data_IF_395184065132
#
_entry.id   IF_395184065132
#
_cell.length_a   1.000
_cell.length_b   1.000
_cell.length_c   1.000
_cell.angle_alpha   90.00
_cell.angle_beta   90.00
_cell.angle_gamma   90.00
#
_symmetry.space_group_name_H-M   'P 1'
#
loop_
_entity.id
_entity.type
_entity.pdbx_description
1 polymer ?
#
# COMPACT_ATOMS: atom_id res chain seq x y z
N UNK A 1 -24.87 7.21 0.68
CA UNK A 1 -23.60 6.79 1.69
C UNK A 1 -23.53 5.06 1.04
N UNK A 2 -24.11 4.34 0.92
CA UNK A 2 -24.06 3.04 0.14
C UNK A 2 -23.50 2.85 -0.80
N UNK A 3 -23.06 3.89 -1.73
CA UNK A 3 -22.35 3.68 -3.00
C UNK A 3 -21.10 3.64 -2.92
N UNK A 4 -20.43 4.37 -1.95
CA UNK A 4 -18.60 4.09 -1.81
C UNK A 4 -18.49 3.32 -0.89
N UNK A 5 -19.42 2.75 -0.05
CA UNK A 5 -19.39 1.56 1.19
C UNK A 5 -17.89 1.17 1.42
N UNK A 6 -17.65 0.09 0.07
CA UNK A 6 -16.99 -1.11 -0.03
C UNK A 6 -15.75 -0.07 -0.63
N UNK A 7 -15.18 0.83 -1.24
CA UNK A 7 -13.76 1.41 -1.28
C UNK A 7 -13.44 2.46 -0.23
N UNK A 8 -14.51 2.62 0.62
CA UNK A 8 -14.15 3.20 1.91
C UNK A 8 -13.59 1.86 2.47
N UNK A 9 -14.45 1.20 3.12
CA UNK A 9 -13.85 -0.06 3.48
C UNK A 9 -12.63 -0.71 2.90
N UNK A 10 -11.97 -0.52 1.97
CA UNK A 10 -11.29 -1.50 1.60
C UNK A 10 -9.70 -0.38 1.54
N UNK A 11 -10.25 0.85 1.40
CA UNK A 11 -8.98 1.92 1.65
C UNK A 11 -8.88 1.82 3.45
N UNK A 12 -10.17 1.93 4.42
CA UNK A 12 -9.75 1.82 5.96
C UNK A 12 -8.98 0.57 6.35
N UNK A 13 -9.26 -0.63 5.49
CA UNK A 13 -9.09 -2.20 6.26
C UNK A 13 -6.98 -1.76 5.38
N UNK A 14 -7.01 -1.79 4.10
CA UNK A 14 -6.05 -1.57 4.01
C UNK A 14 -4.85 -0.64 4.31
N UNK A 15 -5.28 0.75 5.19
CA UNK A 15 -4.31 1.30 5.71
C UNK A 15 -4.66 1.04 6.98
N UNK A 16 -5.13 0.23 7.88
CA UNK A 16 -4.87 -0.45 9.46
C UNK A 16 -3.89 -1.52 9.31
N UNK A 17 -3.39 -2.39 7.96
CA UNK A 17 -2.78 -3.50 7.85
C UNK A 17 -1.42 -3.54 8.84
N UNK A 18 -0.71 -2.18 8.16
CA UNK A 18 0.61 -1.94 9.20
C UNK A 18 -0.03 -1.75 10.68
N UNK A 19 -0.95 -1.03 11.58
CA UNK A 19 -1.12 -0.77 12.41
C UNK A 19 -1.74 -2.55 13.39
N UNK A 20 -2.33 -3.14 12.65
CA UNK A 20 -2.88 -4.21 12.68
C UNK A 20 -1.71 -5.14 13.32
N UNK A 21 -1.21 -5.66 12.27
CA UNK A 21 0.21 -5.91 12.34
C UNK A 21 0.68 -5.64 13.51
N UNK A 22 1.47 -4.76 13.50
CA UNK A 22 1.96 -3.85 14.82
C UNK A 22 1.42 -4.37 16.26
N UNK A 23 -0.14 -3.94 16.44
CA UNK A 23 -0.67 -4.64 17.49
C UNK A 23 -0.97 -5.68 17.49
N UNK A 24 -0.65 -6.58 16.75
CA UNK A 24 -0.32 -8.30 16.75
C UNK A 24 0.57 -8.69 17.29
N UNK A 25 1.79 -8.30 16.75
CA UNK A 25 3.35 -8.57 17.08
C UNK A 25 3.50 -8.10 18.88
N UNK A 26 2.26 -7.11 19.22
CA UNK A 26 2.41 -6.46 20.76
C UNK A 26 1.71 -7.84 21.57
N UNK A 27 0.52 -8.00 20.95
CA UNK A 27 -0.16 -8.93 21.88
C UNK A 27 0.69 -10.03 21.91
N UNK A 28 1.40 -10.82 20.90
CA UNK A 28 2.10 -11.98 21.30
C UNK A 28 3.38 -11.70 22.64
N UNK A 29 3.50 -10.61 22.70
CA UNK A 29 4.58 -10.39 23.67
C UNK A 29 4.03 -9.91 24.86
N UNK A 30 2.95 -9.22 25.02
CA UNK A 30 1.71 -9.28 26.52
C UNK A 30 1.19 -10.79 26.72
N UNK A 31 0.72 -11.20 26.26
CA UNK A 31 -0.11 -12.90 26.17
C UNK A 31 0.93 -13.62 26.83
N UNK A 32 0.41 -14.44 27.70
CA UNK A 32 0.53 -15.51 28.62
C UNK A 32 1.09 -16.05 27.75
N UNK A 33 1.78 -16.69 26.76
CA UNK A 33 2.19 -17.74 25.82
C UNK A 33 3.03 -18.71 26.44
N UNK A 34 2.62 -19.74 26.88
CA UNK A 34 3.84 -20.84 27.34
C UNK A 34 4.84 -21.35 26.34
N UNK A 35 5.95 -20.40 26.08
CA UNK A 35 6.64 -20.18 24.84
C UNK A 35 7.72 -21.50 25.29
N UNK A 36 8.08 -21.81 26.64
CA UNK A 36 9.03 -23.01 26.62
C UNK A 36 8.56 -24.33 26.20
N UNK A 37 7.20 -24.33 26.59
CA UNK A 37 6.26 -25.57 26.19
C UNK A 37 5.92 -25.82 24.92
N UNK A 38 5.88 -24.44 24.41
CA UNK A 38 5.48 -24.74 22.47
C UNK A 38 7.11 -24.59 21.39
N UNK A 39 8.02 -24.55 22.31
CA UNK A 39 9.10 -24.62 21.33
C UNK A 39 9.75 -26.21 21.84
N UNK A 40 9.69 -26.44 22.91
CA UNK A 40 10.09 -28.18 23.47
C UNK A 40 9.06 -28.91 22.73
N UNK A 41 7.52 -28.25 22.43
CA UNK A 41 6.71 -29.32 21.55
C UNK A 41 7.05 -29.24 19.64
N UNK A 42 7.55 -27.77 19.48
CA UNK A 42 7.99 -27.66 17.91
C UNK A 42 8.95 -28.70 18.03
N UNK A 43 9.89 -29.61 18.31
CA UNK A 43 11.09 -29.63 18.52
C UNK A 43 11.30 -30.56 16.50
N UNK A 44 10.44 -30.49 16.03
CA UNK A 44 10.69 -31.68 14.78
C UNK A 44 10.21 -30.30 13.56
N UNK A 45 10.79 -30.45 12.43
CA UNK A 45 10.72 -29.37 11.24
C UNK A 45 9.00 -29.42 11.05
N UNK A 46 8.44 -29.91 11.00
CA UNK A 46 7.12 -30.30 10.78
C UNK A 46 6.26 -29.81 12.13
N UNK A 47 6.42 -30.00 13.01
CA UNK A 47 5.81 -29.12 14.17
C UNK A 47 6.07 -27.78 14.26
N UNK A 48 7.42 -27.33 13.94
CA UNK A 48 8.08 -26.05 14.00
C UNK A 48 7.19 -25.07 13.03
N UNK A 49 7.30 -25.65 11.90
CA UNK A 49 6.42 -25.13 10.69
C UNK A 49 4.78 -25.07 10.95
N UNK A 50 3.98 -25.71 11.89
CA UNK A 50 2.70 -25.76 11.79
C UNK A 50 2.55 -24.91 12.96
N UNK A 51 3.36 -24.53 14.22
CA UNK A 51 3.25 -23.74 14.95
C UNK A 51 3.48 -21.96 14.25
N UNK A 52 4.58 -21.66 13.00
CA UNK A 52 4.96 -20.54 12.39
C UNK A 52 3.35 -19.84 11.79
N UNK A 53 2.92 -21.46 11.06
CA UNK A 53 1.42 -21.06 10.01
C UNK A 53 0.70 -20.97 11.34
N UNK A 54 0.18 -21.42 12.41
CA UNK A 54 -1.21 -20.98 13.26
C UNK A 54 -0.65 -19.24 13.62
N UNK A 55 1.06 -18.84 14.07
CA UNK A 55 0.75 -17.72 14.61
C UNK A 55 0.66 -16.83 13.27
N UNK A 56 0.80 -17.24 11.98
CA UNK A 56 0.83 -16.22 10.98
C UNK A 56 -0.87 -16.08 10.53
N UNK A 57 -1.63 -16.90 11.11
CA UNK A 57 -3.15 -17.35 9.95
C UNK A 57 -3.64 -15.56 10.32
N UNK A 58 -3.59 -15.37 12.00
CA UNK A 58 -4.69 -13.82 12.00
C UNK A 58 -4.15 -13.15 10.92
N UNK A 59 -2.92 -13.16 10.48
CA UNK A 59 -2.45 -11.86 9.65
C UNK A 59 -2.96 -12.26 8.14
N UNK A 60 -2.50 -14.16 7.57
CA UNK A 60 -3.10 -14.11 6.73
C UNK A 60 -4.81 -14.01 6.17
N UNK A 61 -5.33 -14.12 6.79
CA UNK A 61 -6.83 -14.19 6.92
C UNK A 61 -7.39 -12.32 6.69
N UNK A 62 -6.56 -11.31 7.58
CA UNK A 62 -6.84 -10.31 7.30
C UNK A 62 -5.78 -9.71 6.09
N UNK A 63 -4.77 -10.01 5.36
CA UNK A 63 -5.04 -9.54 3.97
C UNK A 63 -5.59 -10.85 2.67
N UNK A 64 -5.68 -11.84 3.29
CA UNK A 64 -7.15 -12.20 2.61
C UNK A 64 -8.03 -11.33 2.18
N UNK A 65 -8.53 -10.90 3.16
CA UNK A 65 -9.83 -10.20 3.68
C UNK A 65 -9.70 -8.58 2.55
N UNK A 66 -7.96 -8.16 2.55
CA UNK A 66 -8.30 -6.92 1.70
C UNK A 66 -8.28 -7.40 0.42
N UNK A 67 -7.68 -8.59 0.29
CA UNK A 67 -7.29 -9.19 -1.60
C UNK A 67 -8.65 -9.26 -2.10
N UNK A 68 -9.56 -9.58 -1.05
CA UNK A 68 -11.07 -10.16 -1.77
C UNK A 68 -11.39 -8.80 -1.76
N UNK A 69 -11.83 -7.59 -1.40
CA UNK A 69 -11.92 -6.47 -1.21
C UNK A 69 -11.14 -5.92 -2.39
N UNK A 70 -10.15 -5.85 -2.63
CA UNK A 70 -9.66 -5.29 -3.90
C UNK A 70 -9.82 -5.85 -5.32
N UNK A 71 -10.30 -7.15 -5.25
CA UNK A 71 -10.85 -7.90 -6.32
C UNK A 71 -12.45 -7.09 -6.56
N UNK A 72 -13.06 -7.11 -5.49
CA UNK A 72 -14.31 -6.71 -5.36
C UNK A 72 -14.43 -5.43 -6.58
N UNK A 73 -13.58 -4.21 -5.46
CA UNK A 73 -13.46 -3.12 -6.00
C UNK A 73 -12.98 -2.75 -7.62
N UNK A 74 -12.13 -4.01 -8.09
CA UNK A 74 -11.64 -4.19 -9.30
C UNK A 74 -13.05 -4.42 -9.97
N UNK A 75 -13.53 -5.13 -9.86
CA UNK A 75 -14.98 -6.00 -10.59
C UNK A 75 -16.26 -4.65 -10.68
N UNK A 76 -16.16 -4.17 -9.29
CA UNK A 76 -17.31 -2.89 -9.42
C UNK A 76 -16.70 -1.58 -10.48
N UNK A 77 -15.21 -1.56 -10.53
CA UNK A 77 -15.07 -0.56 -11.55
C UNK A 77 -15.56 -0.39 -12.79
N UNK A 78 -15.52 -2.07 -13.26
CA UNK A 78 -16.26 -2.27 -14.05
C UNK A 78 -17.61 -1.46 -14.85
N UNK A 79 -18.10 -2.41 -13.38
CA UNK A 79 -19.86 -2.20 -13.25
C UNK A 79 -20.24 -0.60 -13.12
N UNK A 80 -19.84 0.19 -12.52
CA UNK A 80 -19.92 1.39 -12.59
C UNK A 80 -19.56 2.00 -13.93
N UNK A 81 -18.47 1.73 -14.66
CA UNK A 81 -18.45 2.42 -15.90
C UNK A 81 -19.28 1.99 -16.83
N UNK A 82 -19.85 0.42 -16.58
CA UNK A 82 -21.51 0.12 -17.97
C UNK A 82 -22.52 0.61 -17.60
N UNK A 83 -22.96 1.18 -16.54
CA UNK A 83 -23.67 2.20 -16.37
C UNK A 83 -23.84 3.65 -16.56
N UNK A 84 -22.87 3.89 -17.03
CA UNK A 84 -22.30 5.29 -17.65
C UNK A 84 -22.11 6.81 -16.47
N UNK A 85 -21.85 6.11 -15.48
CA UNK A 85 -22.13 7.02 -14.42
C UNK A 85 -20.15 7.34 -14.41
N UNK A 86 -20.04 8.06 -15.05
CA UNK A 86 -18.47 9.13 -14.76
C UNK A 86 -18.17 9.71 -13.81
N UNK A 87 -19.11 10.25 -12.82
CA UNK A 87 -19.11 10.83 -11.68
C UNK A 87 -18.87 9.38 -10.35
N UNK A 88 -19.59 8.38 -10.64
CA UNK A 88 -19.18 7.44 -10.11
C UNK A 88 -17.45 6.92 -9.93
N UNK A 89 -17.46 6.64 -11.35
CA UNK A 89 -15.56 6.51 -11.52
C UNK A 89 -15.32 7.77 -11.12
N UNK A 90 -14.61 8.97 -11.07
CA UNK A 90 -14.26 10.30 -11.17
C UNK A 90 -13.99 10.18 -9.12
N UNK A 91 -15.25 9.95 -8.91
CA UNK A 91 -15.51 9.68 -6.65
C UNK A 91 -14.58 8.12 -6.66
N UNK A 92 -14.82 7.20 -7.42
CA UNK A 92 -14.37 6.00 -6.71
C UNK A 92 -12.85 6.42 -7.15
N UNK A 93 -12.44 6.30 -7.98
CA UNK A 93 -10.58 7.22 -8.22
C UNK A 93 -10.05 7.43 -7.25
N UNK A 94 -10.87 8.80 -6.75
CA UNK A 94 -10.66 9.78 -6.13
C UNK A 94 -10.40 9.05 -4.41
N UNK A 95 -11.56 8.38 -4.14
CA UNK A 95 -11.57 7.55 -2.70
C UNK A 95 -10.07 6.65 -2.77
N UNK A 96 -9.77 5.92 -3.30
CA UNK A 96 -8.76 4.79 -3.61
C UNK A 96 -7.44 5.96 -3.68
N UNK A 97 -7.23 6.78 -4.59
CA UNK A 97 -6.18 7.77 -4.34
C UNK A 97 -5.81 8.44 -3.51
N UNK A 98 -6.24 8.94 -3.12
CA UNK A 98 -6.51 10.17 -1.50
C UNK A 98 -6.73 9.62 -0.45
N UNK A 99 -7.35 8.31 -0.34
CA UNK A 99 -6.90 7.51 1.01
C UNK A 99 -5.94 6.92 0.93
N UNK A 100 -5.60 6.74 0.08
CA UNK A 100 -3.58 5.37 0.11
C UNK A 100 -2.98 6.63 0.70
N UNK A 101 -3.14 7.75 0.40
CA UNK A 101 -2.00 8.55 0.79
C UNK A 101 -1.17 8.20 2.28
N UNK A 102 -2.21 8.20 3.11
CA UNK A 102 -2.19 7.74 4.60
C UNK A 102 -1.33 6.69 4.67
N UNK A 103 -2.42 5.46 3.59
CA UNK A 103 -1.58 4.38 3.95
C UNK A 103 -0.29 4.18 3.01
N UNK A 104 0.49 4.53 2.61
CA UNK A 104 1.70 5.15 1.29
C UNK A 104 2.49 5.46 2.72
N UNK A 105 2.04 7.36 3.26
CA UNK A 105 2.67 7.21 4.61
C UNK A 105 3.63 6.50 5.25
N UNK A 106 2.31 5.83 5.85
CA UNK A 106 2.61 5.43 7.28
C UNK A 106 3.67 3.93 6.83
N UNK A 107 3.18 3.15 5.91
CA UNK A 107 3.72 2.05 5.19
C UNK A 107 4.95 2.24 5.27
N UNK A 108 5.69 3.14 4.15
CA UNK A 108 6.88 3.38 4.15
C UNK A 108 7.91 3.94 5.13
N UNK A 109 7.10 4.77 5.95
CA UNK A 109 7.95 5.01 6.81
C UNK A 109 8.48 3.54 8.25
N UNK A 110 7.21 3.10 8.50
CA UNK A 110 7.47 1.69 9.01
C UNK A 110 7.74 0.56 8.24
N UNK A 111 8.14 0.45 7.50
CA UNK A 111 9.07 -0.23 6.15
C UNK A 111 10.70 -0.02 6.73
N UNK A 112 10.47 1.32 6.51
CA UNK A 112 12.09 1.94 6.18
C UNK A 112 12.64 1.87 8.11
N UNK A 113 11.81 1.86 8.61
CA UNK A 113 11.99 1.62 9.98
C UNK A 113 12.13 0.51 10.52
N UNK A 114 11.66 -0.61 9.85
CA UNK A 114 11.67 -2.02 9.96
C UNK A 114 12.93 -3.16 9.84
N UNK A 115 13.38 -2.24 8.20
CA UNK A 115 14.53 -2.79 7.72
C UNK A 115 16.26 -1.95 8.09
N UNK A 116 15.54 -0.86 8.88
CA UNK A 116 16.84 -0.20 9.35
C UNK A 116 17.30 -0.75 10.43
N UNK A 117 16.24 -0.64 11.02
CA UNK A 117 16.39 -1.69 12.66
C UNK A 117 16.85 -3.15 12.48
N UNK A 118 16.23 -3.68 11.59
CA UNK A 118 16.86 -5.14 11.39
C UNK A 118 17.75 -4.94 11.24
N UNK A 119 18.56 -4.26 9.83
CA UNK A 119 20.22 -4.33 9.15
C UNK A 119 21.36 -3.87 11.01
N UNK A 120 20.87 -2.70 11.50
CA UNK A 120 21.98 -2.26 12.70
C UNK A 120 21.72 -3.38 13.67
N UNK A 121 20.08 -3.66 13.84
CA UNK A 121 20.50 -5.02 15.07
C UNK A 121 21.19 -5.89 14.64
N UNK A 122 21.19 -6.46 13.38
CA UNK A 122 22.02 -7.79 13.04
C UNK A 122 23.54 -7.38 13.19
N UNK A 123 23.88 -5.63 12.58
CA UNK A 123 25.19 -5.72 12.83
C UNK A 123 25.63 -5.44 14.04
N UNK A 124 25.00 -5.05 14.91
CA UNK A 124 25.19 -4.32 16.49
C UNK A 124 25.24 -6.00 17.29
N UNK A 125 24.19 -6.55 16.58
CA UNK A 125 24.22 -8.03 17.93
C UNK A 125 25.18 -9.09 17.75
N UNK A 126 25.75 -9.16 16.04
CA UNK A 126 26.47 -10.09 15.82
C UNK A 126 28.13 -9.14 15.91
N UNK A 127 28.48 -8.21 16.18
CA UNK A 127 29.54 -7.16 16.44
C UNK A 127 30.40 -7.14 15.27
N UNK A 128 29.69 -6.89 14.23
CA UNK A 128 30.06 -6.78 12.80
C UNK A 128 30.17 -8.46 12.07
N UNK A 129 29.91 -9.31 12.79
CA UNK A 129 30.46 -11.02 11.50
C UNK A 129 29.12 -10.92 10.93
N UNK A 130 27.84 -10.60 10.92
CA UNK A 130 27.19 -10.66 10.17
C UNK A 130 27.44 -9.92 8.51
N UNK A 131 29.02 -9.08 8.23
CA UNK A 131 29.50 -8.82 7.40
C UNK A 131 30.26 -9.98 6.92
N UNK A 132 30.53 -10.87 7.17
CA UNK A 132 31.21 -11.89 6.43
C UNK A 132 30.15 -12.49 5.76
N UNK A 133 28.68 -12.98 6.30
CA UNK A 133 27.47 -13.19 5.66
C UNK A 133 26.81 -12.58 4.92
N UNK A 134 27.41 -11.29 4.25
CA UNK A 134 26.60 -10.22 3.89
C UNK A 134 26.55 -11.09 2.08
N UNK A 135 27.30 -11.49 1.55
CA UNK A 135 27.02 -12.48 0.55
C UNK A 135 25.75 -13.29 0.03
N UNK A 136 25.23 -13.89 1.56
CA UNK A 136 23.81 -14.55 1.52
C UNK A 136 23.13 -13.81 2.02
N UNK A 137 23.09 -12.68 2.85
CA UNK A 137 22.30 -11.94 3.68
C UNK A 137 21.44 -11.34 3.22
N UNK A 138 22.08 -10.42 1.80
CA UNK A 138 21.85 -9.11 1.34
C UNK A 138 20.79 -9.49 -0.01
N UNK A 139 21.05 -10.94 -0.91
CA UNK A 139 20.35 -11.14 -1.64
C UNK A 139 18.81 -11.07 -0.98
N UNK A 140 18.53 -11.73 0.30
CA UNK A 140 17.55 -12.35 1.22
C UNK A 140 16.94 -10.46 1.24
N UNK A 141 17.89 -9.61 1.52
CA UNK A 141 17.06 -8.50 2.42
C UNK A 141 16.82 -7.98 0.76
N UNK A 142 17.21 -7.98 0.08
CA UNK A 142 16.88 -7.17 -1.52
C UNK A 142 15.72 -8.12 -1.38
N UNK A 143 15.50 -9.02 -1.90
CA UNK A 143 14.58 -10.35 -2.17
C UNK A 143 13.21 -9.43 -0.73
N UNK A 144 13.12 -9.30 0.27
CA UNK A 144 12.45 -8.79 0.74
C UNK A 144 11.82 -7.60 0.81
N UNK A 145 12.48 -6.55 0.71
CA UNK A 145 12.34 -5.11 0.19
C UNK A 145 11.75 -5.10 -1.08
N UNK A 146 11.89 -6.25 -2.28
CA UNK A 146 10.94 -5.73 -3.78
C UNK A 146 9.55 -6.90 -3.49
N UNK A 147 9.78 -7.34 -2.40
CA UNK A 147 8.69 -8.35 -2.32
C UNK A 147 7.86 -7.11 -1.58
N UNK A 148 8.34 -6.25 -0.63
CA UNK A 148 7.60 -5.62 0.32
C UNK A 148 6.55 -4.34 -0.85
N UNK A 149 7.84 -3.58 -1.46
CA UNK A 149 7.02 -2.70 -2.74
C UNK A 149 6.44 -3.21 -3.28
N UNK A 150 6.12 -4.43 -3.94
CA UNK A 150 5.44 -5.38 -5.02
C UNK A 150 4.09 -5.43 -4.29
N UNK A 151 4.33 -5.80 -2.79
CA UNK A 151 3.00 -6.22 -2.27
C UNK A 151 2.40 -4.84 -2.14
N UNK A 152 3.16 -3.44 -1.43
CA UNK A 152 2.47 -2.01 -1.86
C UNK A 152 2.32 -1.73 -3.42
N UNK A 153 2.78 -2.23 -4.20
CA UNK A 153 2.47 -1.55 -5.52
C UNK A 153 0.73 -2.45 -5.58
N UNK A 154 0.66 -3.48 -5.11
CA UNK A 154 -0.85 -3.93 -5.44
C UNK A 154 -1.71 -3.35 -4.68
N UNK A 155 -1.31 -2.61 -3.75
CA UNK A 155 -2.59 -1.88 -3.17
C UNK A 155 -3.19 -0.37 -4.37
N UNK A 156 -2.48 0.20 -5.08
CA UNK A 156 -3.07 1.08 -6.24
C UNK A 156 -3.59 0.44 -7.46
N UNK A 157 -3.89 -1.07 -7.91
CA UNK A 157 -4.35 -1.29 -8.67
C UNK A 157 -5.93 -1.23 -8.47
N UNK A 158 -6.63 -1.17 -7.74
CA UNK A 158 -8.09 -1.07 -7.74
C UNK A 158 -8.53 0.37 -8.10
N UNK A 159 -7.80 1.84 -7.26
CA UNK A 159 -8.03 2.84 -7.83
C UNK A 159 -7.22 2.90 -9.03
N UNK A 160 -6.21 2.33 -9.70
CA UNK A 160 -5.58 2.48 -11.62
C UNK A 160 -6.87 1.77 -12.10
N UNK A 161 -8.05 1.12 -11.92
CA UNK A 161 -8.32 0.28 -12.99
C UNK A 161 -9.86 1.52 -12.94
N UNK A 162 -9.84 2.46 -11.72
CA UNK A 162 -10.85 3.43 -11.90
C UNK A 162 -10.63 4.59 -12.67
N UNK A 163 -9.60 4.66 -12.47
CA UNK A 163 -8.41 5.83 -13.43
C UNK A 163 -8.63 5.72 -14.63
N UNK A 164 -8.74 4.45 -15.12
CA UNK A 164 -8.37 3.72 -16.55
C UNK A 164 -10.30 4.15 -16.99
N UNK A 165 -11.04 3.66 -16.53
CA UNK A 165 -12.81 4.03 -16.56
C UNK A 165 -12.90 5.50 -16.83
N UNK A 166 -12.22 6.36 -15.71
CA UNK A 166 -12.06 7.82 -15.87
C UNK A 166 -11.49 8.10 -17.18
N UNK A 167 -10.24 7.34 -17.36
CA UNK A 167 -9.69 7.83 -18.99
C UNK A 167 -10.26 7.39 -20.41
N UNK A 168 -11.27 6.12 -19.94
CA UNK A 168 -12.08 5.53 -20.97
C UNK A 168 -13.08 6.74 -21.39
N UNK A 169 -13.90 7.19 -20.51
CA UNK A 169 -14.76 8.18 -20.83
C UNK A 169 -14.58 9.34 -21.12
N UNK A 170 -13.37 10.00 -20.21
CA UNK A 170 -13.05 11.11 -21.08
C UNK A 170 -12.48 11.44 -22.51
N UNK A 171 -11.62 10.29 -22.94
CA UNK A 171 -11.36 9.53 -24.25
C UNK A 171 -12.92 9.87 -25.61
N UNK A 172 -13.53 9.17 -24.73
CA UNK A 172 -15.38 8.70 -25.44
C UNK A 172 -15.67 10.12 -25.79
N UNK A 173 -15.31 10.93 -24.62
CA UNK A 173 -16.06 12.34 -24.80
C UNK A 173 -15.67 13.16 -25.66
N UNK A 174 -14.23 13.20 -26.24
CA UNK A 174 -13.60 13.78 -27.01
C UNK A 174 -12.48 14.92 -26.41
N UNK A 175 -12.61 14.67 -24.74
CA UNK A 175 -11.80 15.63 -23.82
C UNK A 175 -10.15 15.34 -23.74
N UNK A 176 -9.69 14.11 -24.19
CA UNK A 176 -8.62 14.09 -24.66
C UNK A 176 -7.81 13.07 -25.67
N UNK A 177 -6.98 13.49 -26.09
CA UNK A 177 -6.54 12.94 -27.57
C UNK A 177 -5.97 11.58 -26.90
N UNK A 178 -5.89 10.68 -28.18
CA UNK A 178 -5.00 9.27 -27.72
C UNK A 178 -4.03 9.45 -27.31
N UNK A 179 -2.71 9.95 -27.96
CA UNK A 179 -1.32 9.84 -27.11
C UNK A 179 -1.68 10.11 -25.67
N UNK A 180 -2.54 11.46 -25.11
CA UNK A 180 -2.51 11.87 -23.70
C UNK A 180 -3.35 10.41 -22.60
N UNK A 181 -3.93 9.77 -23.57
CA UNK A 181 -4.72 8.74 -22.93
C UNK A 181 -4.08 7.75 -22.55
N UNK A 182 -3.19 6.96 -23.43
CA UNK A 182 -1.91 6.24 -22.88
C UNK A 182 -1.52 6.74 -22.00
N UNK A 183 -0.73 7.97 -22.12
CA UNK A 183 0.29 8.36 -20.90
C UNK A 183 -0.55 8.19 -19.97
N UNK A 184 -1.81 8.64 -19.67
CA UNK A 184 -2.99 8.84 -18.43
C UNK A 184 -2.72 7.61 -17.81
N UNK A 185 -2.63 6.39 -18.42
CA UNK A 185 -3.43 5.56 -18.25
C UNK A 185 -2.03 4.67 -17.19
N UNK A 186 -0.76 5.00 -18.06
CA UNK A 186 0.61 4.27 -17.53
C UNK A 186 0.78 5.32 -16.33
N UNK A 187 0.45 5.96 -16.28
CA UNK A 187 1.07 7.18 -14.70
C UNK A 187 -0.05 6.29 -13.50
N UNK A 188 -1.55 5.57 -14.33
CA UNK A 188 -2.28 5.08 -12.97
C UNK A 188 -1.19 4.21 -11.99
N UNK A 189 -0.81 3.41 -12.84
CA UNK A 189 0.58 2.72 -12.33
C UNK A 189 2.21 2.97 -11.60
N UNK A 190 2.08 4.38 -11.70
CA UNK A 190 3.64 4.82 -11.33
C UNK A 190 3.00 5.67 -9.64
N UNK A 191 3.80 4.67 -8.57
CA UNK A 191 4.05 5.45 -7.27
C UNK A 191 3.78 7.43 -7.28
N UNK A 192 3.21 8.18 -6.72
CA UNK A 192 2.73 9.06 -6.92
C UNK A 192 2.63 10.20 -7.90
N UNK A 193 2.67 9.26 -9.40
CA UNK A 193 2.57 10.15 -10.19
C UNK A 193 0.91 9.67 -10.61
N UNK A 194 0.41 8.65 -10.23
CA UNK A 194 -0.90 8.17 -9.96
C UNK A 194 -1.97 8.80 -9.34
N UNK A 195 -1.24 9.78 -8.45
CA UNK A 195 -2.00 10.55 -8.02
C UNK A 195 -2.42 12.08 -7.90
N UNK A 196 -1.11 12.41 -8.75
CA UNK A 196 -1.15 13.68 -9.18
C UNK A 196 -2.09 13.74 -10.44
N UNK A 197 -2.25 12.94 -11.65
CA UNK A 197 -3.08 12.40 -12.98
C UNK A 197 -4.26 12.07 -12.22
N UNK A 198 -4.36 11.46 -11.12
CA UNK A 198 -6.04 11.40 -10.60
C UNK A 198 -6.30 12.86 -10.38
N UNK A 199 -5.92 13.84 -9.72
CA UNK A 199 -6.25 15.10 -9.70
C UNK A 199 -6.34 15.83 -10.65
N UNK A 200 -5.20 15.92 -11.66
CA UNK A 200 -5.35 16.56 -12.72
C UNK A 200 -6.75 16.06 -13.91
N UNK A 201 -6.58 14.92 -13.90
CA UNK A 201 -8.09 13.94 -14.23
C UNK A 201 -9.75 14.69 -13.74
N UNK A 202 -9.50 14.41 -12.68
CA UNK A 202 -10.66 14.66 -11.44
C UNK A 202 -11.02 16.48 -11.97
N UNK A 203 -9.90 17.10 -11.44
CA UNK A 203 -10.22 18.63 -11.70
C UNK A 203 -10.30 19.47 -12.87
N UNK A 204 -9.62 19.49 -14.00
CA UNK A 204 -8.97 20.06 -15.11
C UNK A 204 -10.31 19.39 -16.41
N UNK A 205 -10.54 17.75 -16.51
CA UNK A 205 -11.46 17.33 -16.68
C UNK A 205 -12.86 17.04 -16.29
N UNK A 206 -13.17 16.69 -15.15
CA UNK A 206 -14.29 16.89 -14.93
C UNK A 206 -15.03 18.20 -14.11
N UNK A 207 -13.86 18.98 -13.52
CA UNK A 207 -14.64 20.14 -12.55
C UNK A 207 -14.52 19.36 -11.19
N UNK A 208 -14.78 18.11 -10.74
CA UNK A 208 -14.72 17.15 -9.06
C UNK A 208 -13.68 17.55 -8.57
N UNK A 209 -13.74 17.12 -7.29
CA UNK A 209 -12.37 17.32 -5.84
C UNK A 209 -11.78 18.45 -6.10
N UNK A 210 -11.86 19.59 -6.23
CA UNK A 210 -10.79 20.73 -6.03
C UNK A 210 -11.04 20.81 -4.52
N UNK A 211 -12.01 20.99 -3.91
CA UNK A 211 -11.24 20.87 -2.11
C UNK A 211 -10.15 19.92 -1.99
N UNK A 212 -10.73 18.69 -2.15
CA UNK A 212 -9.85 17.73 -1.62
C UNK A 212 -8.13 17.18 -2.20
N UNK A 213 -8.31 18.11 -3.30
CA UNK A 213 -7.03 17.92 -4.19
C UNK A 213 -6.14 19.24 -3.81
N UNK A 214 -6.51 20.50 -2.95
CA UNK A 214 -5.67 20.95 -2.49
C UNK A 214 -5.26 20.65 -1.01
N UNK A 215 -6.27 19.93 -0.39
CA UNK A 215 -6.01 19.46 0.47
C UNK A 215 -4.55 18.24 0.26
N UNK A 216 -4.55 17.30 -0.59
CA UNK A 216 -3.92 16.48 -0.89
C UNK A 216 -2.58 16.76 -1.66
N UNK A 217 -2.86 17.98 -2.19
CA UNK A 217 -1.50 18.21 -2.70
C UNK A 217 -0.85 19.16 -1.70
N UNK A 218 -1.80 19.69 -0.77
CA UNK A 218 -0.69 20.33 0.63
C UNK A 218 -0.08 19.12 1.25
N UNK A 219 -0.73 18.46 1.66
CA UNK A 219 0.07 17.01 2.29
C UNK A 219 1.02 16.15 1.64
N UNK A 220 1.05 16.20 -0.17
CA UNK A 220 1.99 15.72 -0.93
C UNK A 220 3.32 16.62 -0.99
N UNK A 221 2.97 18.20 -0.63
CA UNK A 221 4.50 19.06 -0.72
C UNK A 221 4.97 18.97 0.98
N UNK A 222 4.07 18.66 1.70
CA UNK A 222 4.66 18.66 3.19
C UNK A 222 5.32 17.27 3.36
N UNK A 223 5.14 16.39 2.29
CA UNK A 223 5.53 15.14 2.60
C UNK A 223 7.58 15.03 1.94
N UNK A 224 7.22 15.84 0.90
CA UNK A 224 8.11 15.60 0.35
C UNK A 224 8.94 17.03 0.40
N UNK A 225 8.97 17.96 1.24
CA UNK A 225 9.48 18.63 2.16
C UNK A 225 9.73 17.60 3.42
N UNK A 226 8.98 16.78 3.94
CA UNK A 226 10.27 16.34 4.82
C UNK A 226 10.69 15.41 4.60
N UNK A 227 10.95 14.49 3.63
CA UNK A 227 11.43 13.61 2.86
C UNK A 227 13.22 14.41 2.50
N UNK A 228 13.50 15.40 1.84
CA UNK A 228 14.26 15.91 1.29
C UNK A 228 14.78 16.54 2.84
N UNK A 229 14.10 17.35 3.55
CA UNK A 229 15.05 17.95 4.90
C UNK A 229 15.29 16.65 5.95
N UNK A 230 14.79 15.31 6.17
CA UNK A 230 15.24 13.96 6.61
C UNK A 230 16.77 13.56 5.74
N UNK A 231 16.80 13.66 4.60
CA UNK A 231 17.96 13.37 3.52
C UNK A 231 18.96 14.52 3.84
N UNK A 232 18.87 15.89 3.85
CA UNK A 232 19.98 16.98 3.84
C UNK A 232 19.99 16.61 5.67
N UNK A 233 19.59 15.92 6.54
CA UNK A 233 19.81 15.97 8.26
C UNK A 233 21.29 14.77 8.23
N UNK A 234 20.76 13.56 6.97
CA UNK A 234 21.20 12.26 7.25
C UNK A 234 22.30 12.32 6.44
N UNK A 235 22.26 13.11 5.42
CA UNK A 235 23.59 13.31 4.66
C UNK A 235 24.22 14.32 4.33
N UNK A 236 23.75 15.55 4.85
CA UNK A 236 24.39 16.90 4.80
C UNK A 236 25.40 16.79 6.17
#
# INVERSE_FOLDING_TARGET
MKKYTLSITYVILLTLCVPFACLYIWLLTVLPIPWDALTAWADTFGRGLLVFFLFLLPVGIYWLAVLILGVLELVRSFKVYKTGDAAGCVNGMLIHKYGLVIFFAVNFIVMFLFYFILTLGTLVGTRGLALFAAPVLLPWLAASVAFSVFASWLAIVPGAFYGIQVIRITYREKKTGTGAAIWHGILQFVFLADVLDAMYLAVKKWGMGKKSSVVIGFLYVLMLAGVIWGAVKVFG
#
